data_IF_769147340631
#
_entry.id   IF_769147340631
#
_cell.length_a   1.000
_cell.length_b   1.000
_cell.length_c   1.000
_cell.angle_alpha   90.00
_cell.angle_beta   90.00
_cell.angle_gamma   90.00
#
_symmetry.space_group_name_H-M   'P 1'
#
loop_
_entity.id
_entity.type
_entity.pdbx_description
1 polymer ?
#
# COMPACT_ATOMS: atom_id res chain seq x y z
N UNK A 1 -33.81 -8.02 -21.26
CA UNK A 1 -32.91 -6.51 -20.93
C UNK A 1 -31.64 -6.90 -20.65
N UNK A 2 -30.55 -6.39 -21.53
CA UNK A 2 -29.25 -6.17 -21.95
C UNK A 2 -28.96 -5.41 -20.54
N UNK A 3 -28.09 -6.41 -19.65
CA UNK A 3 -27.82 -5.44 -18.51
C UNK A 3 -26.33 -4.68 -18.98
N UNK A 4 -26.37 -3.67 -19.06
CA UNK A 4 -25.11 -2.75 -19.61
C UNK A 4 -23.83 -3.80 -19.40
N UNK A 5 -22.59 -4.38 -19.73
CA UNK A 5 -21.64 -4.54 -19.92
C UNK A 5 -21.08 -3.96 -18.38
N UNK A 6 -20.64 -4.08 -16.72
CA UNK A 6 -20.01 -2.79 -16.84
C UNK A 6 -18.48 -2.78 -17.72
N UNK A 7 -18.61 -1.00 -17.36
CA UNK A 7 -17.43 -0.53 -18.11
C UNK A 7 -16.16 -0.63 -17.64
N UNK A 8 -15.13 -1.46 -18.34
CA UNK A 8 -14.07 -1.79 -17.54
C UNK A 8 -12.99 -1.04 -17.20
N UNK A 9 -12.74 -1.00 -16.32
CA UNK A 9 -12.43 0.15 -14.88
C UNK A 9 -11.23 0.48 -15.79
N UNK A 10 -11.22 1.62 -15.55
CA UNK A 10 -10.10 2.87 -16.26
C UNK A 10 -8.97 2.63 -15.61
N UNK A 11 -8.06 1.61 -15.94
CA UNK A 11 -7.05 1.52 -15.70
C UNK A 11 -5.71 1.51 -16.50
N UNK A 12 -4.50 2.78 -16.08
CA UNK A 12 -3.50 2.94 -16.97
C UNK A 12 -2.42 2.73 -15.77
N UNK A 13 -1.92 1.35 -16.70
CA UNK A 13 -0.16 1.50 -16.20
C UNK A 13 0.78 1.82 -17.01
N UNK A 14 1.58 2.48 -17.08
CA UNK A 14 2.65 3.37 -17.59
C UNK A 14 4.23 2.69 -16.73
N UNK A 15 4.75 2.16 -17.94
CA UNK A 15 6.37 1.58 -17.24
C UNK A 15 7.50 2.06 -18.27
N UNK A 16 8.47 2.55 -17.21
CA UNK A 16 9.67 3.46 -18.50
C UNK A 16 10.80 2.50 -17.71
N UNK A 17 11.47 1.83 -18.01
CA UNK A 17 12.58 1.36 -17.69
C UNK A 17 12.84 0.64 -15.98
N UNK A 18 12.99 0.93 -15.01
CA UNK A 18 13.25 0.70 -13.60
C UNK A 18 11.70 1.63 -12.98
N UNK A 19 10.96 2.40 -13.84
CA UNK A 19 10.16 3.07 -13.05
C UNK A 19 8.37 2.77 -13.24
N UNK A 20 7.55 2.97 -12.67
CA UNK A 20 6.01 2.41 -13.32
C UNK A 20 4.96 3.83 -12.46
N UNK A 21 4.14 3.78 -13.20
CA UNK A 21 2.85 4.56 -12.51
C UNK A 21 1.72 3.94 -12.76
N UNK A 22 0.93 4.13 -11.26
CA UNK A 22 -0.72 3.17 -11.73
C UNK A 22 -1.64 4.34 -11.73
N UNK A 23 -2.25 4.67 -12.55
CA UNK A 23 -3.70 5.43 -12.72
C UNK A 23 -5.21 4.50 -12.42
N UNK A 24 -5.87 5.17 -11.64
CA UNK A 24 -7.20 4.42 -12.02
C UNK A 24 -8.12 5.80 -11.85
N UNK A 25 -9.21 5.82 -12.94
CA UNK A 25 -10.20 6.36 -13.27
C UNK A 25 -9.54 8.06 -13.22
N UNK A 26 -8.33 8.33 -13.85
CA UNK A 26 -7.44 9.52 -13.62
C UNK A 26 -6.59 9.80 -12.50
N UNK A 27 -7.29 8.96 -10.91
CA UNK A 27 -6.37 9.26 -10.42
C UNK A 27 -4.96 8.63 -9.83
N UNK A 28 -4.07 9.39 -9.93
CA UNK A 28 -2.38 8.62 -9.74
C UNK A 28 -2.45 8.38 -8.28
N UNK A 29 -2.32 6.61 -8.24
CA UNK A 29 -2.36 5.92 -6.97
C UNK A 29 -1.19 5.69 -6.91
N UNK A 30 -0.06 4.93 -7.49
CA UNK A 30 0.94 4.58 -7.54
C UNK A 30 2.07 5.28 -8.41
N UNK A 31 3.05 5.82 -7.67
CA UNK A 31 4.55 6.38 -8.14
C UNK A 31 5.59 5.13 -8.08
N UNK A 32 6.52 4.88 -8.72
CA UNK A 32 7.58 3.69 -7.98
C UNK A 32 8.86 4.25 -9.26
N UNK A 33 10.10 4.31 -8.53
CA UNK A 33 11.37 4.40 -8.95
C UNK A 33 12.53 4.02 -8.69
N UNK A 34 13.47 3.71 -9.14
CA UNK A 34 14.89 3.29 -7.45
C UNK A 34 14.77 4.31 -6.64
N UNK A 35 14.57 5.60 -7.07
CA UNK A 35 15.23 7.09 -6.18
C UNK A 35 14.03 7.15 -5.11
N UNK A 36 12.76 6.61 -5.79
CA UNK A 36 11.63 7.11 -4.95
C UNK A 36 10.76 5.58 -5.20
N UNK A 37 10.93 4.91 -4.06
CA UNK A 37 10.45 3.32 -4.26
C UNK A 37 8.98 3.83 -3.69
N UNK A 38 7.70 2.98 -3.88
CA UNK A 38 6.62 2.90 -3.14
C UNK A 38 6.15 1.88 -2.05
N UNK A 39 7.42 0.90 -2.31
CA UNK A 39 7.22 -0.21 -1.12
C UNK A 39 8.41 -0.64 -0.33
N UNK A 40 8.21 -0.39 0.89
CA UNK A 40 9.46 -1.49 1.62
C UNK A 40 8.52 -2.36 2.28
N UNK A 41 9.76 -3.27 2.63
CA UNK A 41 9.32 -4.60 3.25
C UNK A 41 10.70 -4.67 4.39
N UNK A 42 10.11 -5.40 5.85
CA UNK A 42 11.45 -5.92 6.71
C UNK A 42 10.46 -6.14 7.87
N UNK A 43 11.26 -6.08 8.99
CA UNK A 43 10.67 -6.99 10.13
C UNK A 43 10.74 -6.13 11.82
N UNK A 44 10.02 -6.59 12.41
CA UNK A 44 9.67 -5.82 13.87
C UNK A 44 8.98 -6.68 14.71
N UNK A 45 9.54 -6.15 16.01
CA UNK A 45 8.54 -6.96 17.17
C UNK A 45 7.85 -6.13 17.56
N UNK A 46 6.59 -6.62 17.86
CA UNK A 46 5.54 -5.46 18.76
C UNK A 46 5.94 -5.45 20.22
N UNK A 47 6.05 -4.17 20.57
CA UNK A 47 6.43 -3.83 21.85
C UNK A 47 4.72 -3.53 22.66
N UNK A 48 4.04 -4.56 22.86
CA UNK A 48 2.66 -3.58 23.86
C UNK A 48 3.00 -3.90 25.38
N UNK A 49 2.49 -2.76 25.58
CA UNK A 49 2.43 -2.52 27.21
C UNK A 49 1.04 -2.12 27.17
N UNK A 50 0.18 -3.37 28.38
CA UNK A 50 -1.67 -3.02 28.46
C UNK A 50 -1.30 -2.17 30.32
N UNK A 51 -2.36 -1.23 30.26
CA UNK A 51 -2.34 -0.61 31.77
C UNK A 51 -4.03 -0.36 31.26
N UNK A 52 -4.89 -1.41 31.80
CA UNK A 52 -6.07 -1.12 32.35
C UNK A 52 -7.03 -0.53 30.71
N UNK A 53 -6.35 -1.22 29.74
CA UNK A 53 -7.67 -1.06 28.16
C UNK A 53 -6.63 0.28 28.05
N UNK A 54 -5.73 0.87 28.17
CA UNK A 54 -4.82 2.26 27.60
C UNK A 54 -3.58 1.32 27.28
N UNK A 55 -3.46 1.01 25.75
CA UNK A 55 -2.22 0.02 25.42
C UNK A 55 -0.87 1.51 24.51
N UNK A 56 0.08 0.95 25.48
CA UNK A 56 1.24 1.55 24.84
C UNK A 56 1.76 0.81 23.83
N UNK A 57 1.90 0.73 22.47
CA UNK A 57 2.34 0.07 21.52
C UNK A 57 3.49 0.91 20.90
N UNK A 58 4.48 -0.33 20.57
CA UNK A 58 5.94 0.69 19.93
C UNK A 58 5.97 -0.42 19.18
N UNK A 59 7.04 0.08 18.04
CA UNK A 59 7.23 -1.37 17.10
C UNK A 59 9.05 -1.03 17.34
N UNK A 60 9.92 -2.26 18.03
CA UNK A 60 11.33 -2.50 17.67
C UNK A 60 11.66 -2.86 16.27
N UNK A 61 11.88 -1.53 15.66
CA UNK A 61 11.70 -2.09 14.21
C UNK A 61 13.45 -2.89 14.35
N UNK A 62 13.57 -4.04 13.35
CA UNK A 62 14.85 -4.63 13.29
C UNK A 62 15.23 -3.95 11.99
N UNK A 63 14.21 -4.57 10.79
CA UNK A 63 14.96 -3.98 9.43
C UNK A 63 13.29 -3.00 8.85
N UNK A 64 14.15 -2.26 7.73
CA UNK A 64 13.00 -1.83 6.42
C UNK A 64 14.03 -1.66 5.85
N UNK A 65 13.62 -1.91 4.71
CA UNK A 65 14.31 -2.25 3.38
C UNK A 65 13.09 -2.02 2.31
N UNK A 66 13.96 -0.71 1.24
CA UNK A 66 13.50 -0.26 0.20
C UNK A 66 13.79 -0.97 -0.80
N UNK A 67 12.46 -2.07 -1.15
CA UNK A 67 12.35 -2.38 -2.61
C UNK A 67 12.67 -1.46 -3.75
N UNK A 68 13.35 -1.44 -4.71
CA UNK A 68 13.92 -0.72 -5.65
C UNK A 68 13.93 -0.90 -7.01
N UNK A 69 13.92 -2.04 -7.10
CA UNK A 69 14.07 -2.74 -8.40
C UNK A 69 12.58 -3.64 -8.16
N UNK A 70 11.96 -3.44 -9.14
CA UNK A 70 10.52 -3.68 -9.73
C UNK A 70 10.18 -4.15 -11.58
N UNK A 71 10.29 -6.01 -11.34
CA UNK A 71 10.02 -6.33 -13.02
C UNK A 71 8.55 -6.49 -13.41
N UNK A 72 8.25 -5.83 -14.12
CA UNK A 72 6.05 -6.01 -14.16
C UNK A 72 6.27 -6.94 -15.53
N UNK A 73 5.35 -7.52 -14.89
CA UNK A 73 4.22 -8.87 -16.42
C UNK A 73 3.07 -8.50 -15.88
N UNK A 74 2.35 -9.58 -16.64
CA UNK A 74 0.89 -9.41 -17.19
C UNK A 74 0.49 -10.62 -16.43
N UNK A 75 -0.73 -10.14 -15.53
CA UNK A 75 -1.85 -11.39 -15.29
C UNK A 75 -3.01 -11.72 -16.13
N UNK A 76 -3.66 -12.77 -16.17
CA UNK A 76 -5.07 -12.60 -17.29
C UNK A 76 -5.80 -11.23 -16.47
N UNK A 77 -5.77 -10.56 -14.94
CA UNK A 77 -6.99 -9.67 -14.61
C UNK A 77 -6.46 -8.42 -14.21
N UNK A 78 -5.00 -7.91 -15.04
CA UNK A 78 -3.89 -7.28 -14.59
C UNK A 78 -2.34 -7.34 -15.29
N UNK A 79 -2.09 -6.94 -13.99
CA UNK A 79 -0.31 -6.60 -13.90
C UNK A 79 0.05 -7.49 -12.57
N UNK A 80 1.06 -8.16 -12.63
CA UNK A 80 1.88 -8.69 -11.35
C UNK A 80 3.18 -7.95 -11.34
N UNK A 81 3.81 -7.39 -10.56
CA UNK A 81 4.88 -6.68 -9.97
C UNK A 81 5.65 -7.43 -9.06
N UNK A 82 7.14 -7.73 -9.40
CA UNK A 82 8.04 -8.78 -8.33
C UNK A 82 8.79 -6.96 -7.90
N UNK A 83 8.42 -7.02 -7.04
CA UNK A 83 9.43 -5.95 -6.21
C UNK A 83 10.90 -6.81 -5.57
N UNK A 84 11.75 -5.94 -5.86
CA UNK A 84 13.16 -7.02 -5.17
C UNK A 84 13.97 -5.82 -4.87
N UNK A 85 15.02 -6.48 -3.67
CA UNK A 85 16.50 -5.39 -3.28
C UNK A 85 17.64 -6.66 -2.92
N UNK A 86 17.93 -6.70 -4.11
CA UNK A 86 19.41 -7.91 -3.94
C UNK A 86 18.58 -8.98 -4.71
N UNK A 87 18.74 -9.93 -4.26
CA UNK A 87 18.45 -11.63 -4.55
C UNK A 87 17.81 -12.26 -3.20
N UNK A 88 17.53 -11.92 -2.23
CA UNK A 88 17.02 -12.84 -1.15
C UNK A 88 15.66 -11.77 -0.43
N UNK A 89 15.49 -10.44 -0.77
CA UNK A 89 14.41 -10.09 -0.65
C UNK A 89 13.64 -9.68 -1.26
N UNK A 90 12.29 -9.72 -1.57
CA UNK A 90 11.33 -9.57 -2.78
C UNK A 90 9.97 -9.67 -2.08
N UNK A 91 8.92 -8.89 -2.77
CA UNK A 91 7.23 -9.11 -2.65
C UNK A 91 7.00 -8.75 -3.96
N UNK A 92 5.27 -9.46 -4.05
CA UNK A 92 4.69 -9.67 -5.21
C UNK A 92 3.87 -8.53 -4.78
N UNK A 93 3.47 -7.85 -5.89
CA UNK A 93 2.03 -7.05 -5.78
C UNK A 93 0.83 -7.25 -7.42
N UNK A 94 0.06 -7.61 -6.74
CA UNK A 94 -1.26 -8.17 -7.83
C UNK A 94 -2.22 -6.83 -7.94
N UNK A 95 -1.61 -6.64 -8.76
CA UNK A 95 -3.34 -5.39 -9.45
C UNK A 95 -4.11 -5.72 -10.56
N UNK A 96 -5.23 -5.47 -9.97
CA UNK A 96 -6.55 -6.35 -10.88
C UNK A 96 -7.75 -5.51 -10.13
N UNK A 97 -8.72 -5.26 -10.50
CA UNK A 97 -10.06 -5.11 -10.64
C UNK A 97 -11.18 -6.11 -10.21
N UNK A 98 -11.35 -5.64 -8.89
CA UNK A 98 -12.61 -7.00 -7.87
C UNK A 98 -13.85 -7.22 -8.98
N UNK A 99 -14.90 -7.83 -8.92
CA UNK A 99 -16.00 -8.07 -9.23
C UNK A 99 -16.96 -7.00 -9.71
N UNK A 100 -16.92 -6.25 -8.87
CA UNK A 100 -17.10 -4.68 -9.00
C UNK A 100 -16.61 -3.39 -9.31
N UNK A 101 -15.67 -3.80 -10.01
CA UNK A 101 -14.47 -2.99 -11.29
C UNK A 101 -14.31 -1.94 -9.58
N UNK A 102 -13.70 -2.41 -8.22
CA UNK A 102 -12.84 -2.00 -7.67
C UNK A 102 -11.44 -2.09 -8.49
N UNK A 103 -10.51 -1.45 -7.80
CA UNK A 103 -9.19 -1.50 -8.02
C UNK A 103 -8.54 -2.20 -6.46
N UNK A 104 -7.63 -3.59 -6.89
CA UNK A 104 -7.71 -4.57 -6.38
C UNK A 104 -6.06 -4.57 -6.37
N UNK A 105 -5.13 -4.33 -4.58
CA UNK A 105 -4.27 -4.26 -4.63
C UNK A 105 -4.13 -5.41 -3.40
N UNK A 106 -3.43 -6.60 -3.87
CA UNK A 106 -2.80 -7.67 -3.13
C UNK A 106 -1.19 -7.62 -3.03
N UNK A 107 -0.91 -7.51 -1.93
CA UNK A 107 0.81 -7.47 -1.35
C UNK A 107 0.87 -8.84 -0.84
N UNK A 108 2.47 -9.35 -1.12
CA UNK A 108 2.68 -11.01 -0.67
C UNK A 108 4.22 -10.31 -0.70
N UNK A 109 4.72 -10.81 1.00
CA UNK A 109 6.17 -10.45 1.22
C UNK A 109 6.66 -12.06 0.71
N UNK A 110 7.60 -12.43 0.43
CA UNK A 110 8.50 -13.56 0.17
C UNK A 110 8.64 -14.47 1.10
N UNK A 111 8.67 -14.33 2.64
CA UNK A 111 8.77 -14.48 4.08
C UNK A 111 7.92 -13.74 5.12
N UNK A 112 7.53 -15.03 5.98
CA UNK A 112 6.48 -14.44 6.58
C UNK A 112 7.35 -13.78 8.01
N UNK A 113 8.99 -13.73 8.18
CA UNK A 113 9.44 -13.04 8.68
C UNK A 113 9.67 -11.93 8.57
N UNK A 114 9.77 -11.24 7.60
CA UNK A 114 9.29 -10.03 6.82
C UNK A 114 7.68 -9.42 7.21
N UNK A 115 7.31 -9.10 8.81
CA UNK A 115 5.91 -9.01 9.42
C UNK A 115 5.62 -7.41 9.09
N UNK A 116 6.08 -6.20 8.45
CA UNK A 116 5.98 -5.25 8.18
C UNK A 116 6.47 -4.65 6.97
N UNK A 117 4.81 -3.92 6.59
CA UNK A 117 4.70 -3.57 5.31
C UNK A 117 4.90 -1.96 5.38
N UNK A 118 5.75 -1.26 4.59
CA UNK A 118 5.52 0.59 4.18
C UNK A 118 5.03 0.85 2.50
N UNK A 119 3.60 1.09 2.74
CA UNK A 119 3.48 1.42 0.80
C UNK A 119 2.86 3.25 1.06
N UNK A 120 3.64 3.61 0.38
CA UNK A 120 3.15 5.10 -0.15
C UNK A 120 2.03 5.14 -1.10
N UNK A 121 1.27 5.60 -1.11
CA UNK A 121 0.11 6.13 -2.07
C UNK A 121 0.60 7.50 -2.53
N UNK A 122 0.45 8.05 -4.11
CA UNK A 122 0.81 9.44 -4.09
C UNK A 122 -0.59 10.33 -3.90
N UNK A 123 -0.02 11.73 -3.66
CA UNK A 123 -1.08 12.72 -2.88
C UNK A 123 -0.59 13.82 -2.92
N UNK A 124 -1.37 14.75 -3.83
CA UNK A 124 -1.38 16.23 -3.62
C UNK A 124 -1.08 17.29 -2.51
N UNK A 125 -0.62 18.21 -2.36
CA UNK A 125 -0.27 19.15 -1.35
C UNK A 125 -1.37 19.19 -0.65
N UNK A 126 -2.89 19.86 -1.30
CA UNK A 126 -3.68 19.94 -1.10
C UNK A 126 -5.18 19.29 -0.70
N UNK A 127 -4.64 17.83 -1.20
CA UNK A 127 -5.46 16.73 -0.81
C UNK A 127 -6.10 16.91 1.02
N UNK A 128 -7.11 16.81 1.16
CA UNK A 128 -7.82 16.42 2.37
C UNK A 128 -7.88 15.40 2.95
N UNK A 129 -7.86 14.44 3.34
CA UNK A 129 -7.98 12.98 4.30
C UNK A 129 -9.01 13.13 5.89
N UNK A 130 -10.09 12.36 5.66
CA UNK A 130 -11.25 11.91 6.14
C UNK A 130 -11.34 10.38 6.19
N UNK A 131 -11.92 9.98 7.51
CA UNK A 131 -12.25 8.42 7.95
C UNK A 131 -11.05 8.05 9.01
N UNK A 132 -11.03 7.03 8.55
CA UNK A 132 -10.06 6.75 9.41
C UNK A 132 -10.86 5.76 11.10
N UNK A 133 -11.86 5.39 11.00
CA UNK A 133 -13.14 5.56 12.22
C UNK A 133 -13.65 6.41 12.74
N UNK A 134 -13.97 6.65 14.44
CA UNK A 134 -14.31 7.14 14.58
C UNK A 134 -12.99 8.41 15.31
N UNK A 135 -13.16 9.43 15.01
CA UNK A 135 -12.07 10.19 15.12
C UNK A 135 -12.28 11.75 15.81
N UNK A 136 -12.28 12.10 17.41
CA UNK A 136 -12.80 12.83 18.37
C UNK A 136 -11.24 14.60 18.34
N UNK A 137 -10.44 14.17 17.82
CA UNK A 137 -9.39 15.09 17.62
C UNK A 137 -9.53 16.24 16.32
N UNK A 138 -9.49 15.36 15.34
CA UNK A 138 -9.11 16.30 13.62
C UNK A 138 -10.45 15.56 13.05
N UNK A 139 -11.29 16.39 12.10
CA UNK A 139 -11.82 15.72 11.00
C UNK A 139 -11.00 15.72 9.82
N UNK A 140 -10.11 16.70 9.31
CA UNK A 140 -9.41 16.39 8.46
C UNK A 140 -8.00 16.11 8.92
N UNK A 141 -7.36 14.71 8.54
CA UNK A 141 -6.48 13.82 9.06
C UNK A 141 -4.88 14.61 8.53
N UNK A 142 -4.90 15.35 7.59
CA UNK A 142 -3.60 15.57 6.47
C UNK A 142 -2.63 16.31 7.30
N UNK A 143 -1.58 15.99 7.30
CA UNK A 143 -0.22 16.12 7.87
C UNK A 143 -0.12 15.53 9.61
N UNK A 144 -0.99 14.56 9.91
CA UNK A 144 -0.39 14.03 11.21
C UNK A 144 -0.72 12.60 10.89
N UNK A 145 0.11 11.14 11.42
CA UNK A 145 0.17 10.01 11.35
C UNK A 145 -1.07 9.28 12.57
N UNK A 146 -1.76 8.93 11.98
CA UNK A 146 -2.85 7.70 12.71
C UNK A 146 -2.39 6.22 13.24
N UNK A 147 -2.22 6.23 13.94
CA UNK A 147 -2.85 4.18 14.34
C UNK A 147 -4.24 3.68 14.53
N UNK A 148 -3.93 2.91 13.69
CA UNK A 148 -5.32 2.13 14.00
C UNK A 148 -5.46 1.07 14.47
N UNK A 149 -5.59 1.37 16.10
CA UNK A 149 -5.63 0.07 16.72
C UNK A 149 -6.59 0.30 17.85
N UNK A 150 -7.95 -0.39 18.45
CA UNK A 150 -9.24 -0.59 18.93
C UNK A 150 -8.53 -0.17 20.77
N UNK A 151 -8.47 1.16 21.08
CA UNK A 151 -8.20 1.01 22.71
C UNK A 151 -9.49 1.68 23.46
N UNK A 152 -9.49 1.77 24.91
CA UNK A 152 -10.34 2.67 25.73
C UNK A 152 -9.46 4.31 25.39
N UNK A 153 -10.56 4.95 24.94
CA UNK A 153 -10.78 6.78 24.47
C UNK A 153 -9.97 7.28 25.62
#
# INVERSE_FOLDING_TARGET
MDTPRPQLPDFQFHQNNDSFTLHFQQRLILTHSKDNPCLWIGSGIADIDMFRGNFSIKDKLQEKIALTDAIVSQSPDGWLIHFSRGSDISATLNISADDQGRLLLELQNDNLNHNRIWLRLAAQPEDHIYGCGEQFSYFDLRGKPFPLWTSEQ
#
